data_IF_502223305940
#
_entry.id   IF_502223305940
#
_cell.length_a   1.000
_cell.length_b   1.000
_cell.length_c   1.000
_cell.angle_alpha   90.00
_cell.angle_beta   90.00
_cell.angle_gamma   90.00
#
_symmetry.space_group_name_H-M   'P 1'
#
loop_
_entity.id
_entity.type
_entity.pdbx_description
1 polymer ?
#
# COMPACT_ATOMS: atom_id res chain seq x y z
N UNK A 1 -23.48 19.19 7.96
CA UNK A 1 -23.40 17.84 7.65
C UNK A 1 -22.74 17.12 6.20
N UNK A 2 -23.39 18.14 5.22
CA UNK A 2 -23.00 18.36 3.65
C UNK A 2 -21.32 18.70 3.82
N UNK A 3 -20.69 19.90 4.32
CA UNK A 3 -19.22 20.34 4.71
C UNK A 3 -18.44 19.42 5.19
N UNK A 4 -18.91 18.68 6.24
CA UNK A 4 -17.81 17.22 7.09
C UNK A 4 -17.33 16.22 5.89
N UNK A 5 -18.84 15.82 4.75
CA UNK A 5 -19.13 15.02 3.90
C UNK A 5 -17.94 15.51 2.98
N UNK A 6 -18.23 16.71 2.40
CA UNK A 6 -17.33 16.86 1.01
C UNK A 6 -15.50 17.14 2.07
N UNK A 7 -15.56 17.39 3.25
CA UNK A 7 -14.06 17.30 4.05
C UNK A 7 -13.58 15.77 3.84
N UNK A 8 -14.60 14.92 3.85
CA UNK A 8 -13.64 13.31 3.80
C UNK A 8 -14.04 13.10 2.96
N UNK A 9 -14.69 12.90 2.04
CA UNK A 9 -14.51 13.39 0.48
C UNK A 9 -13.28 13.36 -0.48
N UNK A 10 -13.13 14.46 -0.10
CA UNK A 10 -11.90 15.39 -0.61
C UNK A 10 -10.53 14.84 0.06
N UNK A 11 -11.20 14.32 1.21
CA UNK A 11 -9.22 13.35 1.78
C UNK A 11 -9.62 12.49 1.12
N UNK A 12 -10.27 11.49 0.93
CA UNK A 12 -10.59 10.27 -0.21
C UNK A 12 -9.97 10.38 -1.37
N UNK A 13 -10.40 11.60 -2.06
CA UNK A 13 -10.16 11.74 -3.55
C UNK A 13 -8.74 12.06 -3.84
N UNK A 14 -7.84 12.59 -2.74
CA UNK A 14 -6.61 12.32 -2.31
C UNK A 14 -6.07 11.44 -2.65
N UNK A 15 -6.61 10.36 -2.57
CA UNK A 15 -5.51 8.97 -2.05
C UNK A 15 -5.78 8.07 -3.46
N UNK A 16 -6.47 8.41 -4.49
CA UNK A 16 -6.88 7.74 -6.14
C UNK A 16 -5.11 7.47 -6.42
N UNK A 17 -4.48 8.62 -6.10
CA UNK A 17 -3.18 8.36 -6.86
C UNK A 17 -1.50 8.76 -5.90
N UNK A 18 -2.03 7.67 -4.65
CA UNK A 18 -1.09 7.66 -3.88
C UNK A 18 -0.22 6.77 -4.30
N UNK A 19 -0.73 5.15 -4.74
CA UNK A 19 0.15 3.97 -4.98
C UNK A 19 0.91 4.23 -6.49
N UNK A 20 0.21 4.27 -7.59
CA UNK A 20 0.40 4.68 -8.89
C UNK A 20 -0.15 5.97 -9.13
N UNK A 21 0.32 7.10 -9.31
CA UNK A 21 -0.40 8.44 -9.76
C UNK A 21 -0.69 8.30 -11.18
N UNK A 22 -1.73 9.07 -11.52
CA UNK A 22 -2.08 9.06 -13.33
C UNK A 22 -0.78 9.29 -14.31
N UNK A 23 -0.11 9.98 -13.41
CA UNK A 23 1.02 10.97 -14.48
C UNK A 23 2.11 9.00 -14.96
N UNK A 24 2.06 8.61 -13.68
CA UNK A 24 3.28 7.05 -13.84
C UNK A 24 2.40 5.96 -14.29
N UNK A 25 1.30 6.01 -14.57
CA UNK A 25 0.14 5.21 -15.45
C UNK A 25 0.51 5.61 -16.93
N UNK A 26 0.06 7.52 -16.89
CA UNK A 26 0.64 7.57 -18.57
C UNK A 26 2.02 7.28 -18.62
N UNK A 27 2.76 7.38 -18.00
CA UNK A 27 4.40 6.40 -18.01
C UNK A 27 4.28 5.07 -18.77
N UNK A 28 3.60 4.87 -18.00
CA UNK A 28 3.82 3.14 -18.12
C UNK A 28 2.99 2.20 -19.19
N UNK A 29 1.91 3.50 -19.99
CA UNK A 29 1.15 3.02 -20.69
C UNK A 29 1.31 3.91 -22.04
N UNK A 30 2.29 4.62 -21.90
CA UNK A 30 2.94 5.30 -23.36
C UNK A 30 1.93 6.55 -23.68
N UNK A 31 1.24 7.15 -22.59
CA UNK A 31 0.36 8.33 -22.63
C UNK A 31 -0.71 8.23 -22.65
N UNK A 32 -1.50 9.34 -21.79
CA UNK A 32 -3.29 9.38 -21.37
C UNK A 32 -3.75 8.75 -23.26
N UNK A 33 -3.44 9.72 -24.28
CA UNK A 33 -3.98 9.37 -25.35
C UNK A 33 -3.49 8.45 -26.26
N UNK A 34 -2.96 7.33 -25.76
CA UNK A 34 -2.71 6.12 -26.37
C UNK A 34 -3.42 5.42 -26.35
N UNK A 35 -3.77 4.00 -27.53
CA UNK A 35 -4.83 3.61 -27.84
C UNK A 35 -4.40 2.07 -26.61
N UNK A 36 -3.17 1.78 -26.16
CA UNK A 36 -3.03 1.37 -25.36
C UNK A 36 -3.90 1.54 -23.59
N UNK A 37 -3.59 2.93 -23.46
CA UNK A 37 -4.26 3.49 -22.21
C UNK A 37 -5.66 3.68 -22.38
N UNK A 38 -6.42 4.23 -22.99
CA UNK A 38 -8.00 3.78 -23.35
C UNK A 38 -8.13 2.14 -23.50
N UNK A 39 -7.72 1.36 -23.69
CA UNK A 39 -7.91 0.11 -23.33
C UNK A 39 -7.63 -0.40 -22.34
N UNK A 40 -7.00 0.05 -21.41
CA UNK A 40 -6.37 -0.44 -20.18
C UNK A 40 -7.40 0.56 -18.97
N UNK A 41 -8.08 1.62 -19.46
CA UNK A 41 -8.87 1.88 -18.67
C UNK A 41 -9.56 1.81 -17.44
N UNK A 42 -9.86 0.60 -17.70
CA UNK A 42 -10.67 -0.18 -16.77
C UNK A 42 -10.03 -0.94 -15.61
N UNK A 43 -8.93 -0.89 -16.01
CA UNK A 43 -8.04 -1.50 -15.42
C UNK A 43 -7.54 -0.25 -14.24
N UNK A 44 -7.13 0.54 -14.66
CA UNK A 44 -6.85 1.90 -13.51
C UNK A 44 -7.75 2.27 -12.96
N UNK A 45 -9.11 2.05 -13.43
CA UNK A 45 -10.47 2.15 -12.05
C UNK A 45 -10.37 1.38 -11.61
N UNK A 46 -10.16 -0.03 -11.67
CA UNK A 46 -10.40 -1.30 -10.42
C UNK A 46 -9.12 -0.85 -10.00
N UNK A 47 -7.64 -0.88 -9.82
CA UNK A 47 -6.89 -0.47 -9.39
C UNK A 47 -7.20 1.17 -8.34
N UNK A 48 -7.58 1.74 -8.87
CA UNK A 48 -8.29 3.11 -8.15
C UNK A 48 -8.93 2.64 -6.70
N UNK A 49 -10.15 2.39 -7.84
CA UNK A 49 -11.32 1.90 -6.49
C UNK A 49 -10.76 0.99 -5.51
N UNK A 50 -9.82 0.05 -5.37
CA UNK A 50 -9.31 -0.94 -5.15
C UNK A 50 -8.60 -0.41 -4.00
N UNK A 51 -7.47 0.86 -4.02
CA UNK A 51 -6.36 2.22 -3.71
C UNK A 51 -7.23 2.40 -2.56
N UNK A 52 -8.58 2.98 -3.30
CA UNK A 52 -9.88 3.83 -1.95
C UNK A 52 -10.03 2.88 -0.87
N UNK A 53 -10.52 1.79 -1.27
CA UNK A 53 -10.93 1.56 -0.10
C UNK A 53 -9.54 0.51 1.08
N UNK A 54 -8.70 0.18 0.21
CA UNK A 54 -7.67 -0.18 0.69
C UNK A 54 -6.60 0.52 1.68
N UNK A 55 -6.41 1.88 1.43
CA UNK A 55 -5.54 2.84 2.27
C UNK A 55 -5.81 3.09 3.37
N UNK A 56 -7.49 3.62 3.56
CA UNK A 56 -8.12 3.16 5.00
C UNK A 56 -8.25 2.37 5.71
N UNK A 57 -8.42 1.44 4.70
CA UNK A 57 -7.82 -0.13 5.87
C UNK A 57 -6.40 -0.22 6.16
N UNK A 58 -5.25 0.34 5.48
CA UNK A 58 -4.02 0.37 5.84
C UNK A 58 -3.71 1.10 6.93
N UNK A 59 -4.48 2.41 6.91
CA UNK A 59 -3.80 3.02 8.52
C UNK A 59 -4.63 2.63 9.47
N UNK A 60 -5.31 1.83 9.23
CA UNK A 60 -6.75 1.62 10.92
C UNK A 60 -5.73 -0.19 11.49
N UNK A 61 -5.24 -0.84 10.00
CA UNK A 61 -4.38 -1.94 10.64
C UNK A 61 -2.92 -1.38 11.17
N UNK A 62 -2.23 -0.48 10.24
CA UNK A 62 -1.18 0.16 10.33
C UNK A 62 -1.04 0.68 11.85
N UNK A 63 -2.04 1.32 12.35
CA UNK A 63 -2.25 1.96 13.96
C UNK A 63 -2.38 0.96 14.96
N UNK A 64 -3.15 -0.19 14.21
CA UNK A 64 -2.97 -1.09 15.61
C UNK A 64 -1.63 -1.81 15.42
N UNK A 65 -1.39 -2.09 14.29
CA UNK A 65 -0.39 -2.66 14.56
C UNK A 65 1.04 -1.90 15.75
N UNK A 66 1.19 -0.97 15.19
CA UNK A 66 1.84 0.05 15.73
C UNK A 66 1.99 0.26 17.52
N UNK A 67 0.64 0.45 17.61
CA UNK A 67 -0.06 0.08 19.11
C UNK A 67 0.49 -1.45 19.78
N UNK A 68 0.57 -2.46 19.22
CA UNK A 68 0.96 -3.31 19.28
C UNK A 68 2.19 -4.09 19.36
N UNK A 69 3.23 -2.93 18.81
CA UNK A 69 4.74 -3.23 18.24
C UNK A 69 5.01 -2.21 19.89
N UNK A 70 4.56 -1.29 20.29
CA UNK A 70 4.71 -0.15 21.82
C UNK A 70 4.77 -1.32 22.51
N UNK A 71 3.61 -2.09 23.00
CA UNK A 71 3.26 -2.67 24.06
C UNK A 71 4.41 -4.02 24.49
N UNK A 72 4.68 -4.75 23.43
CA UNK A 72 5.71 -5.63 23.16
C UNK A 72 6.75 -5.39 23.61
N UNK A 73 7.23 -4.07 22.61
CA UNK A 73 8.44 -3.55 23.15
C UNK A 73 8.57 -3.04 24.82
N UNK A 74 7.00 -2.78 25.39
CA UNK A 74 7.40 -2.39 26.99
C UNK A 74 7.76 -3.49 27.43
N UNK A 75 6.76 -4.52 27.17
CA UNK A 75 6.84 -5.91 28.14
C UNK A 75 8.09 -6.38 28.04
N UNK A 76 8.74 -6.18 26.66
CA UNK A 76 10.26 -6.91 26.85
C UNK A 76 11.17 -5.42 27.61
N UNK A 77 11.16 -4.97 27.86
CA UNK A 77 11.60 -3.82 29.15
C UNK A 77 11.68 -4.07 30.23
N UNK A 78 10.17 -4.48 30.66
CA UNK A 78 10.00 -4.74 31.99
C UNK A 78 9.77 -6.40 32.24
N UNK A 79 10.87 -7.44 31.44
CA UNK A 79 10.71 -8.41 32.20
C UNK A 79 12.30 -8.87 32.60
N UNK A 80 11.78 -9.46 33.62
CA UNK A 80 12.65 -9.59 34.96
C UNK A 80 12.96 -10.75 34.80
N UNK A 81 12.70 -11.33 34.62
CA UNK A 81 13.15 -13.06 34.11
C UNK A 81 13.57 -13.28 32.55
N UNK A 82 14.39 -14.38 33.05
CA UNK A 82 15.40 -14.56 31.36
C UNK A 82 14.22 -14.90 30.43
N UNK A 83 12.80 -16.05 30.88
CA UNK A 83 12.50 -16.60 30.40
C UNK A 83 10.98 -15.95 28.97
N UNK A 84 10.65 -14.95 30.72
CA UNK A 84 9.54 -13.76 29.53
C UNK A 84 10.34 -12.96 28.81
N UNK A 85 11.72 -12.28 28.60
CA UNK A 85 12.53 -12.07 27.89
C UNK A 85 12.38 -12.69 26.87
N UNK A 86 12.77 -13.66 26.61
CA UNK A 86 12.81 -14.67 25.40
C UNK A 86 11.30 -14.84 24.76
N UNK A 87 10.64 -15.06 25.38
CA UNK A 87 9.25 -15.15 24.90
C UNK A 87 8.83 -13.82 24.41
N UNK A 88 8.98 -12.60 24.63
CA UNK A 88 8.90 -11.50 24.22
C UNK A 88 9.56 -11.10 22.91
N UNK A 89 10.82 -11.54 22.98
CA UNK A 89 11.79 -11.41 22.08
C UNK A 89 11.17 -11.99 20.81
N UNK A 90 10.44 -13.53 20.86
CA UNK A 90 10.27 -14.23 20.06
C UNK A 90 8.52 -13.31 19.16
N UNK A 91 7.82 -13.16 19.79
CA UNK A 91 6.58 -12.18 19.57
C UNK A 91 7.05 -11.16 18.82
N UNK A 92 7.57 -10.13 19.22
CA UNK A 92 8.68 -9.17 18.49
C UNK A 92 9.09 -9.21 16.79
N UNK A 93 9.94 -10.29 16.62
CA UNK A 93 10.22 -11.13 15.65
C UNK A 93 9.32 -11.46 14.14
N UNK A 94 8.44 -11.74 15.09
CA UNK A 94 6.79 -12.22 14.43
C UNK A 94 6.57 -11.13 13.80
N UNK A 95 6.37 -9.88 14.57
CA UNK A 95 5.67 -8.75 14.07
C UNK A 95 6.62 -7.74 13.37
N UNK A 96 7.90 -8.18 13.45
CA UNK A 96 9.08 -7.32 12.22
C UNK A 96 9.38 -8.34 10.72
N UNK A 97 8.74 -9.33 11.09
CA UNK A 97 8.35 -10.17 9.82
C UNK A 97 7.55 -10.33 9.24
N UNK A 98 6.35 -10.03 10.02
CA UNK A 98 5.05 -9.80 9.65
C UNK A 98 5.03 -8.70 8.48
N UNK A 99 6.04 -7.35 9.36
CA UNK A 99 5.76 -5.69 8.48
C UNK A 99 6.39 -5.68 7.46
N UNK A 100 7.84 -6.55 7.45
CA UNK A 100 8.66 -6.87 6.26
C UNK A 100 7.94 -7.52 5.21
N UNK A 101 7.29 -8.86 5.33
CA UNK A 101 6.03 -9.62 4.38
C UNK A 101 5.27 -8.41 3.36
N UNK A 102 4.57 -8.04 4.52
CA UNK A 102 3.24 -6.99 4.20
C UNK A 102 4.32 -5.62 3.26
N UNK A 103 4.97 -5.48 3.44
CA UNK A 103 6.08 -4.09 2.89
C UNK A 103 6.56 -4.68 1.36
N UNK A 104 6.77 -5.81 1.49
CA UNK A 104 7.99 -6.82 0.60
C UNK A 104 6.57 -7.05 -0.05
N UNK A 105 5.41 -7.32 -0.28
CA UNK A 105 4.21 -7.54 -0.76
C UNK A 105 3.68 -6.64 -1.80
N UNK A 106 3.78 -5.68 -1.01
CA UNK A 106 3.07 -4.31 -1.67
C UNK A 106 3.92 -3.36 -2.72
N UNK A 107 4.96 -3.98 -2.52
CA UNK A 107 6.66 -3.20 -3.90
C UNK A 107 6.64 -4.53 -4.20
N UNK A 108 6.43 -5.76 -4.31
CA UNK A 108 6.43 -6.82 -5.08
C UNK A 108 5.16 -6.35 -6.31
N UNK A 109 3.88 -6.02 -5.84
CA UNK A 109 3.05 -5.65 -6.61
C UNK A 109 3.23 -5.04 -7.36
N UNK A 110 3.61 -3.71 -7.35
CA UNK A 110 4.32 -2.95 -7.50
C UNK A 110 5.28 -2.74 -8.89
N UNK A 111 6.26 -3.20 -8.27
CA UNK A 111 7.50 -3.31 -9.62
C UNK A 111 7.02 -4.38 -10.59
N UNK A 112 6.08 -5.16 -10.03
CA UNK A 112 5.61 -6.19 -11.19
C UNK A 112 4.46 -5.40 -12.40
N UNK A 113 3.86 -4.45 -11.80
CA UNK A 113 3.13 -4.06 -13.05
C UNK A 113 3.71 -3.22 -13.60
N UNK A 114 5.00 -2.26 -12.88
CA UNK A 114 5.64 -1.55 -13.53
C UNK A 114 6.87 -2.57 -14.84
N UNK A 115 6.95 -3.68 -14.26
CA UNK A 115 8.13 -4.71 -15.22
C UNK A 115 6.76 -5.29 -16.69
N UNK A 116 6.13 -5.82 -15.77
CA UNK A 116 5.49 -6.78 -16.37
C UNK A 116 4.79 -6.07 -17.91
N UNK A 117 3.54 -4.77 -17.50
CA UNK A 117 2.69 -4.03 -18.97
C UNK A 117 3.99 -3.68 -19.82
N UNK A 118 5.00 -2.86 -19.79
CA UNK A 118 6.04 -2.77 -20.71
C UNK A 118 6.03 -4.12 -21.29
N UNK A 119 6.99 -4.93 -21.25
CA UNK A 119 7.48 -6.17 -21.67
C UNK A 119 6.58 -6.76 -22.16
N UNK A 120 5.19 -6.64 -21.93
CA UNK A 120 4.10 -7.26 -23.19
C UNK A 120 3.51 -6.54 -23.90
N UNK A 121 3.46 -5.19 -23.52
CA UNK A 121 3.20 -3.96 -24.56
C UNK A 121 3.96 -2.82 -24.44
N UNK A 122 5.08 -3.02 -25.11
CA UNK A 122 5.80 -2.25 -25.53
C UNK A 122 5.39 -0.65 -26.18
N UNK A 123 5.57 0.45 -25.55
CA UNK A 123 4.89 1.60 -26.16
C UNK A 123 5.82 1.53 -28.07
N UNK A 124 4.41 1.22 -28.80
CA UNK A 124 5.14 1.32 -30.40
C UNK A 124 5.30 2.96 -30.29
N UNK A 125 6.61 3.43 -30.43
CA UNK A 125 7.11 4.51 -30.81
C UNK A 125 5.95 5.30 -32.15
N UNK A 126 5.38 5.96 -32.15
CA UNK A 126 4.93 6.46 -33.07
C UNK A 126 5.69 7.65 -33.41
#
# INVERSE_FOLDING_TARGET
>A
MTLLLTKIMAGISGLGGWIISEEEWADILGGETSDTYQRFSWLIQVVDAVSYVLIPLLIVVGAAGMIYAIILGVNMARADSTEKREEAKKRLINVIVGLAIMIGLILFFILFIKFIIPAFFPAEEV
#
